data_IF_473001327163
#
_entry.id   IF_473001327163
#
_cell.length_a   1.000
_cell.length_b   1.000
_cell.length_c   1.000
_cell.angle_alpha   90.00
_cell.angle_beta   90.00
_cell.angle_gamma   90.00
#
_symmetry.space_group_name_H-M   'P 1'
#
loop_
_entity.id
_entity.type
_entity.pdbx_description
1 polymer ?
#
# COMPACT_ATOMS: atom_id res chain seq x y z
N UNK A 1 6.87 11.82 -26.06
CA UNK A 1 6.00 10.72 -25.00
C UNK A 1 6.66 11.23 -24.30
N UNK A 2 5.47 12.09 -23.10
CA UNK A 2 6.22 12.52 -21.64
C UNK A 2 6.34 11.31 -20.86
N UNK A 3 7.72 10.64 -20.65
CA UNK A 3 7.90 10.21 -19.62
C UNK A 3 8.00 10.95 -17.93
N UNK A 4 6.53 10.29 -17.38
CA UNK A 4 6.21 11.16 -16.19
C UNK A 4 5.82 9.94 -15.35
N UNK A 5 6.13 10.45 -13.96
CA UNK A 5 5.86 9.21 -12.75
C UNK A 5 3.78 9.01 -13.14
N UNK A 6 4.15 8.42 -11.99
CA UNK A 6 2.49 8.11 -12.01
C UNK A 6 1.65 9.06 -11.38
N UNK A 7 2.59 9.49 -10.30
CA UNK A 7 1.82 10.20 -9.46
C UNK A 7 1.83 11.91 -10.29
N UNK A 8 2.20 11.82 -10.98
CA UNK A 8 2.56 13.35 -12.24
C UNK A 8 1.03 13.11 -13.03
N UNK A 9 1.28 11.59 -13.30
CA UNK A 9 -0.11 11.74 -14.72
C UNK A 9 -0.91 11.65 -14.08
N UNK A 10 -1.28 11.46 -12.54
CA UNK A 10 -2.24 11.37 -11.94
C UNK A 10 -2.79 13.28 -11.38
N UNK A 11 -1.92 14.07 -10.86
CA UNK A 11 -1.87 15.25 -10.69
C UNK A 11 -2.35 16.12 -12.25
N UNK A 12 -2.12 15.18 -13.22
CA UNK A 12 -2.33 15.94 -14.72
C UNK A 12 -3.92 15.72 -15.01
N UNK A 13 -4.61 14.57 -14.26
CA UNK A 13 -5.64 14.12 -14.59
C UNK A 13 -6.93 15.04 -14.22
N UNK A 14 -6.27 15.67 -12.60
CA UNK A 14 -7.12 16.08 -11.22
C UNK A 14 -7.12 17.53 -12.33
N UNK A 15 -5.85 17.95 -12.64
CA UNK A 15 -5.94 19.47 -13.18
C UNK A 15 -6.97 19.10 -14.36
N UNK A 16 -6.96 18.21 -15.06
CA UNK A 16 -7.79 18.38 -16.16
C UNK A 16 -9.40 18.79 -15.86
N UNK A 17 -9.87 17.85 -14.73
CA UNK A 17 -11.15 17.91 -14.29
C UNK A 17 -11.39 18.89 -13.87
N UNK A 18 -10.68 19.88 -13.23
CA UNK A 18 -10.18 21.20 -12.38
C UNK A 18 -10.95 21.73 -13.48
N UNK A 19 -10.26 22.00 -14.69
CA UNK A 19 -10.40 22.92 -15.66
C UNK A 19 -12.11 22.68 -16.28
N UNK A 20 -12.33 21.56 -16.77
CA UNK A 20 -13.05 21.03 -17.23
C UNK A 20 -14.57 21.87 -16.14
N UNK A 21 -14.59 21.17 -14.58
CA UNK A 21 -16.06 22.04 -14.05
C UNK A 21 -15.26 23.92 -13.60
N UNK A 22 -14.03 24.13 -14.04
CA UNK A 22 -14.05 25.70 -13.89
C UNK A 22 -14.36 26.19 -15.16
N UNK A 23 -14.28 25.80 -16.24
CA UNK A 23 -14.94 25.93 -17.63
C UNK A 23 -16.63 26.20 -17.92
N UNK A 24 -17.40 25.16 -17.06
CA UNK A 24 -18.46 25.27 -16.58
C UNK A 24 -19.02 26.43 -16.41
N UNK A 25 -18.29 26.51 -15.20
CA UNK A 25 -18.56 28.27 -14.27
C UNK A 25 -18.37 29.05 -14.81
N UNK A 26 -17.42 29.08 -15.78
CA UNK A 26 -17.17 30.74 -16.61
C UNK A 26 -18.02 30.99 -18.02
N UNK A 27 -18.25 30.02 -18.29
CA UNK A 27 -19.63 29.96 -19.59
C UNK A 27 -20.90 30.37 -18.81
N UNK A 28 -21.27 29.61 -18.05
CA UNK A 28 -22.27 29.84 -17.47
C UNK A 28 -22.40 31.10 -17.04
N UNK A 29 -21.26 32.36 -16.13
CA UNK A 29 -20.83 33.13 -15.76
C UNK A 29 -21.15 34.06 -17.16
N UNK A 30 -21.05 34.04 -18.19
CA UNK A 30 -21.17 34.58 -19.29
C UNK A 30 -19.43 35.21 -19.89
N UNK A 31 -18.39 35.30 -19.05
CA UNK A 31 -17.38 35.80 -18.99
C UNK A 31 -16.24 35.02 -20.08
N UNK A 32 -16.63 33.80 -20.50
CA UNK A 32 -15.73 33.01 -21.76
C UNK A 32 -17.29 32.69 -22.58
N UNK A 33 -17.47 32.53 -23.69
CA UNK A 33 -18.23 31.78 -24.88
C UNK A 33 -17.43 30.69 -25.92
N UNK A 34 -17.44 29.29 -25.64
CA UNK A 34 -16.10 28.59 -26.75
C UNK A 34 -17.53 28.45 -27.95
N UNK A 35 -17.01 28.50 -28.85
CA UNK A 35 -18.01 27.58 -30.12
C UNK A 35 -17.73 26.68 -29.62
N UNK A 36 -19.39 26.25 -30.12
CA UNK A 36 -19.54 24.82 -30.55
C UNK A 36 -18.41 23.65 -30.98
N UNK A 37 -17.78 24.20 -32.09
CA UNK A 37 -16.41 23.42 -32.68
C UNK A 37 -15.74 23.55 -31.56
N UNK A 38 -15.09 24.68 -31.03
CA UNK A 38 -13.98 24.60 -29.84
C UNK A 38 -14.29 23.64 -28.63
N UNK A 39 -15.51 23.57 -28.37
CA UNK A 39 -15.98 23.04 -27.51
C UNK A 39 -15.60 21.52 -27.38
N UNK A 40 -16.24 20.68 -29.05
CA UNK A 40 -15.71 19.78 -29.19
C UNK A 40 -14.28 18.96 -29.51
N UNK A 41 -13.44 20.08 -29.91
CA UNK A 41 -12.09 19.82 -30.13
C UNK A 41 -11.49 19.70 -28.51
N UNK A 42 -11.63 20.67 -27.97
CA UNK A 42 -10.92 20.42 -26.64
C UNK A 42 -11.90 19.77 -25.68
N UNK A 43 -12.92 18.63 -25.88
CA UNK A 43 -13.61 17.76 -25.20
C UNK A 43 -12.41 16.46 -26.02
N UNK A 44 -12.73 16.21 -27.09
CA UNK A 44 -11.89 15.37 -27.76
C UNK A 44 -10.50 15.56 -27.77
N UNK A 45 -9.51 16.33 -26.95
CA UNK A 45 -8.43 16.66 -26.83
C UNK A 45 -8.22 16.07 -25.60
N UNK A 46 -8.96 16.51 -24.30
CA UNK A 46 -9.11 16.20 -23.14
C UNK A 46 -9.49 14.37 -22.87
N UNK A 47 -10.30 13.51 -23.80
CA UNK A 47 -10.76 12.58 -23.77
C UNK A 47 -9.29 11.56 -24.15
N UNK A 48 -8.95 12.10 -25.36
CA UNK A 48 -7.78 10.98 -25.81
C UNK A 48 -6.39 11.39 -24.93
N UNK A 49 -6.51 12.91 -24.18
CA UNK A 49 -4.65 12.29 -23.12
C UNK A 49 -5.77 11.58 -22.01
N UNK A 50 -6.53 11.62 -21.35
CA UNK A 50 -7.09 10.84 -20.36
C UNK A 50 -6.99 9.60 -20.64
N UNK A 51 -7.51 8.99 -21.69
CA UNK A 51 -7.41 7.25 -22.18
C UNK A 51 -6.02 7.06 -22.28
N UNK A 52 -4.85 7.93 -22.92
CA UNK A 52 -3.53 7.89 -22.94
C UNK A 52 -3.05 7.78 -21.26
N UNK A 53 -3.13 8.40 -20.50
CA UNK A 53 -2.73 8.91 -19.30
C UNK A 53 -2.92 6.77 -18.20
N UNK A 54 -4.53 7.38 -18.37
CA UNK A 54 -5.07 5.85 -17.91
C UNK A 54 -4.43 4.33 -18.69
N UNK A 55 -4.29 4.53 -19.91
CA UNK A 55 -3.39 3.29 -20.77
C UNK A 55 -2.19 3.25 -20.39
N UNK A 56 -1.64 4.21 -20.00
CA UNK A 56 -0.18 3.96 -19.78
C UNK A 56 0.28 4.08 -18.41
N UNK A 57 -0.08 4.86 -17.27
CA UNK A 57 0.34 4.86 -15.78
C UNK A 57 -0.80 4.68 -14.96
N UNK A 58 -2.13 3.76 -14.98
CA UNK A 58 -2.65 3.22 -14.41
C UNK A 58 -3.22 4.11 -13.06
N UNK A 59 -3.70 5.34 -13.82
CA UNK A 59 -4.46 6.53 -13.01
C UNK A 59 -6.02 6.86 -12.80
N UNK A 60 -6.15 6.95 -11.70
CA UNK A 60 -7.68 6.52 -10.98
C UNK A 60 -8.83 7.90 -11.50
N UNK A 61 -9.31 7.75 -12.49
CA UNK A 61 -10.27 8.10 -13.65
C UNK A 61 -11.66 8.74 -12.96
N UNK A 62 -12.21 8.84 -11.34
CA UNK A 62 -12.35 9.46 -10.91
C UNK A 62 -12.75 9.75 -9.51
N UNK A 63 -13.31 10.45 -8.92
CA UNK A 63 -13.09 10.97 -7.23
C UNK A 63 -14.27 10.08 -5.95
N UNK A 64 -14.37 9.73 -7.09
CA UNK A 64 -15.36 8.12 -6.44
C UNK A 64 -14.19 6.98 -5.96
N UNK A 65 -13.12 6.91 -7.31
CA UNK A 65 -12.43 6.10 -6.98
C UNK A 65 -11.23 6.51 -5.73
N UNK A 66 -10.94 7.81 -5.60
CA UNK A 66 -10.08 8.25 -4.71
C UNK A 66 -10.16 7.79 -3.22
N UNK A 67 -11.94 7.82 -3.22
CA UNK A 67 -12.68 8.10 -1.66
C UNK A 67 -12.35 6.37 -1.31
N UNK A 68 -12.61 5.84 -2.29
CA UNK A 68 -12.78 4.29 -1.92
C UNK A 68 -11.17 3.69 -2.01
N UNK A 69 -10.03 4.01 -2.49
CA UNK A 69 -9.32 3.78 -2.25
C UNK A 69 -8.46 4.25 -0.54
N UNK A 70 -8.95 5.25 -0.40
CA UNK A 70 -8.82 5.37 0.97
C UNK A 70 -9.33 5.12 1.95
N UNK A 71 -10.59 4.49 1.43
CA UNK A 71 -11.32 3.58 2.74
C UNK A 71 -10.34 2.44 2.84
N UNK A 72 -10.66 1.70 1.77
CA UNK A 72 -9.33 0.62 1.47
C UNK A 72 -8.29 0.52 2.08
N UNK A 73 -7.45 1.66 2.01
CA UNK A 73 -6.07 1.85 2.64
C UNK A 73 -6.69 1.92 4.16
N UNK A 74 -7.44 2.50 4.68
CA UNK A 74 -8.04 2.48 5.76
C UNK A 74 -8.43 1.20 6.56
N UNK A 75 -9.37 0.05 5.92
CA UNK A 75 -9.74 -0.96 6.04
C UNK A 75 -8.47 -2.03 6.18
N UNK A 76 -7.79 -2.36 5.29
CA UNK A 76 -6.66 -3.29 4.87
C UNK A 76 -5.43 -3.17 5.80
N UNK A 77 -5.26 -1.64 6.55
CA UNK A 77 -4.54 -1.39 7.19
C UNK A 77 -5.02 -1.51 9.07
N UNK A 78 -6.35 -1.76 9.39
CA UNK A 78 -6.76 -1.85 10.64
C UNK A 78 -6.99 -3.18 10.06
N UNK A 79 -6.98 -3.76 9.23
CA UNK A 79 -6.95 -5.94 9.26
C UNK A 79 -5.74 -6.27 9.13
N UNK A 80 -4.63 -5.16 9.13
CA UNK A 80 -3.18 -5.90 8.97
C UNK A 80 -2.90 -5.63 10.78
N UNK A 81 -3.29 -4.81 11.11
CA UNK A 81 -3.23 -4.27 12.75
C UNK A 81 -4.04 -5.41 13.82
N UNK A 82 -5.07 -5.81 12.83
CA UNK A 82 -5.81 -6.63 14.03
C UNK A 82 -5.41 -8.18 13.53
N UNK A 83 -4.68 -8.42 12.79
CA UNK A 83 -3.71 -9.73 12.16
C UNK A 83 -2.55 -9.54 13.18
N UNK A 84 -2.09 -8.69 13.25
CA UNK A 84 -0.89 -8.61 14.11
C UNK A 84 -1.20 -8.76 15.78
N UNK A 85 -2.28 -7.79 16.32
CA UNK A 85 -2.44 -8.47 17.41
C UNK A 85 -3.06 -10.01 17.94
N UNK A 86 -4.12 -10.62 16.49
CA UNK A 86 -3.99 -11.34 16.46
C UNK A 86 -2.81 -12.60 16.86
N UNK A 87 -2.11 -12.55 15.72
CA UNK A 87 -0.38 -13.45 16.05
C UNK A 87 0.04 -13.04 17.61
N UNK A 88 0.03 -12.27 18.16
CA UNK A 88 0.14 -11.90 19.51
C UNK A 88 -0.70 -12.68 20.58
N UNK A 89 -1.95 -12.27 20.64
CA UNK A 89 -2.82 -13.13 21.11
C UNK A 89 -2.89 -14.48 21.13
N UNK A 90 -2.67 -15.14 20.48
CA UNK A 90 -2.56 -16.87 19.62
C UNK A 90 -1.37 -17.17 20.99
N UNK A 91 0.06 -16.16 20.46
CA UNK A 91 1.09 -16.83 21.48
C UNK A 91 0.69 -16.46 23.11
N UNK A 92 -0.19 -15.54 23.60
CA UNK A 92 -0.59 -15.18 24.43
C UNK A 92 -1.08 -15.96 25.29
N UNK A 93 -1.83 -16.53 24.50
CA UNK A 93 -2.70 -17.36 25.07
C UNK A 93 -2.63 -19.25 24.83
N UNK A 94 -2.13 -19.22 23.69
CA UNK A 94 -1.69 -21.01 23.43
C UNK A 94 -0.25 -21.66 23.44
N UNK A 95 1.26 -20.30 23.89
CA UNK A 95 2.01 -20.91 23.55
C UNK A 95 2.57 -21.70 24.53
N UNK A 96 1.93 -21.41 25.17
CA UNK A 96 2.93 -22.72 27.20
C UNK A 96 2.07 -23.74 26.45
N UNK A 97 0.96 -23.96 25.88
CA UNK A 97 0.63 -25.63 25.85
C UNK A 97 1.41 -26.10 24.79
N UNK A 98 2.16 -25.82 23.74
CA UNK A 98 2.33 -26.36 22.82
C UNK A 98 3.80 -26.67 23.05
N UNK A 99 4.30 -28.34 22.30
CA UNK A 99 5.80 -28.43 23.13
C UNK A 99 6.87 -27.88 22.08
N UNK A 100 7.71 -27.86 22.46
CA UNK A 100 9.34 -27.11 22.53
C UNK A 100 9.09 -26.97 20.89
N UNK A 101 9.81 -28.24 20.18
CA UNK A 101 9.88 -28.62 18.70
C UNK A 101 8.83 -27.95 17.97
N UNK A 102 7.16 -28.14 18.46
CA UNK A 102 6.16 -27.55 17.25
C UNK A 102 5.88 -25.59 17.62
N UNK A 103 6.71 -24.49 18.87
CA UNK A 103 6.82 -23.82 19.27
C UNK A 103 8.33 -23.01 18.03
N UNK A 104 9.35 -23.86 17.77
CA UNK A 104 10.46 -23.49 17.52
C UNK A 104 10.37 -23.69 15.61
N UNK A 105 9.51 -24.60 14.77
CA UNK A 105 8.98 -24.51 13.75
C UNK A 105 8.31 -23.51 13.42
N UNK A 106 7.22 -22.90 14.11
CA UNK A 106 6.05 -22.15 13.98
C UNK A 106 7.32 -20.76 13.90
N UNK A 107 8.17 -20.78 15.04
CA UNK A 107 9.15 -19.35 14.82
C UNK A 107 9.98 -19.10 13.46
N UNK A 108 10.54 -20.27 13.37
CA UNK A 108 11.20 -20.48 12.24
C UNK A 108 10.28 -19.91 10.93
N UNK A 109 9.35 -20.95 10.95
CA UNK A 109 8.61 -21.12 9.86
C UNK A 109 7.67 -19.50 9.30
N UNK A 110 7.67 -18.87 10.16
CA UNK A 110 6.74 -18.27 10.17
C UNK A 110 6.98 -16.75 9.17
N UNK A 111 8.23 -16.35 9.52
CA UNK A 111 9.07 -15.13 8.77
C UNK A 111 9.81 -15.38 7.76
N UNK A 112 9.60 -16.69 7.47
CA UNK A 112 10.68 -17.25 5.63
C UNK A 112 9.14 -16.84 5.01
N UNK A 113 7.50 -17.55 5.64
CA UNK A 113 6.58 -17.25 4.79
C UNK A 113 6.20 -16.17 4.22
N UNK A 114 5.93 -15.19 5.45
CA UNK A 114 5.56 -13.69 5.21
C UNK A 114 6.82 -12.86 4.58
N UNK A 115 7.76 -13.33 4.92
CA UNK A 115 8.79 -12.62 3.69
C UNK A 115 8.43 -13.07 2.31
N UNK A 116 8.59 -14.71 2.09
CA UNK A 116 7.71 -15.03 0.50
C UNK A 116 6.90 -14.54 -0.21
N UNK A 117 5.34 -14.30 0.70
CA UNK A 117 4.61 -13.16 0.49
C UNK A 117 4.56 -11.94 0.19
N UNK A 118 5.43 -11.47 0.99
CA UNK A 118 5.91 -9.96 0.58
C UNK A 118 6.94 -10.13 -0.50
N UNK A 119 7.75 -10.73 -0.91
CA UNK A 119 7.96 -10.39 -2.15
C UNK A 119 6.95 -11.54 -3.26
N UNK A 120 6.34 -12.10 -2.91
CA UNK A 120 5.21 -12.32 -3.95
C UNK A 120 4.30 -11.43 -4.81
N UNK A 121 3.82 -10.89 -3.33
CA UNK A 121 3.13 -9.17 -3.57
C UNK A 121 3.89 -8.42 -3.84
N UNK A 122 4.69 -8.02 -3.45
CA UNK A 122 5.66 -6.74 -4.90
C UNK A 122 6.20 -7.19 -6.17
N UNK A 123 5.74 -8.53 -6.31
CA UNK A 123 5.88 -8.88 -7.75
C UNK A 123 4.43 -8.78 -8.34
N UNK A 124 3.51 -9.08 -7.99
CA UNK A 124 2.03 -9.06 -8.37
C UNK A 124 1.62 -7.37 -8.69
N UNK A 125 1.81 -6.56 -7.97
CA UNK A 125 1.48 -5.27 -7.69
C UNK A 125 2.13 -4.52 -8.13
N UNK A 126 1.32 -3.16 -8.94
CA UNK A 126 2.12 -2.01 -9.28
C UNK A 126 2.11 -1.46 -8.31
N UNK A 127 1.47 -1.47 -7.33
CA UNK A 127 1.51 0.05 -6.15
C UNK A 127 1.91 -0.42 -4.91
N UNK A 128 2.57 -1.64 -5.30
CA UNK A 128 3.37 -2.07 -3.74
C UNK A 128 2.24 -2.18 -2.48
N UNK A 129 1.57 -1.64 -2.18
CA UNK A 129 0.80 -1.90 -1.14
C UNK A 129 0.11 -2.58 -0.66
N UNK A 130 -0.24 -3.54 -0.97
CA UNK A 130 0.13 -5.07 0.11
C UNK A 130 0.85 -5.56 -0.08
N UNK A 131 1.89 -5.45 -0.65
CA UNK A 131 3.38 -6.30 0.16
C UNK A 131 3.90 -5.19 1.07
N UNK A 132 3.73 -3.80 0.87
CA UNK A 132 4.00 -2.64 2.32
C UNK A 132 3.15 -3.61 3.75
N UNK A 133 1.76 -4.07 3.40
CA UNK A 133 1.13 -4.72 4.53
C UNK A 133 2.03 -5.85 5.21
N UNK A 134 2.65 -6.72 4.13
CA UNK A 134 2.65 -7.89 4.07
C UNK A 134 4.06 -7.57 4.69
N UNK A 135 4.91 -6.67 4.30
CA UNK A 135 6.27 -5.95 5.24
C UNK A 135 5.76 -6.12 6.28
N UNK A 136 5.02 -5.59 6.93
CA UNK A 136 4.77 -4.78 8.21
C UNK A 136 4.73 -5.71 8.97
N UNK A 137 3.99 -6.89 8.62
CA UNK A 137 3.13 -8.22 9.47
C UNK A 137 4.87 -9.34 9.58
N UNK A 138 5.20 -9.03 8.54
CA UNK A 138 6.98 -9.40 8.56
C UNK A 138 7.61 -9.21 9.87
N UNK A 139 7.98 -7.99 9.45
CA UNK A 139 8.79 -7.29 10.23
C UNK A 139 7.91 -7.50 11.70
N UNK A 140 7.06 -7.20 12.26
CA UNK A 140 6.20 -7.28 13.64
C UNK A 140 6.33 -8.62 13.83
N UNK A 141 6.17 -10.00 13.02
CA UNK A 141 6.15 -11.53 13.67
C UNK A 141 7.80 -11.84 13.69
N UNK A 142 8.72 -11.62 13.12
CA UNK A 142 10.28 -11.60 13.38
C UNK A 142 10.75 -10.87 14.12
N UNK A 143 10.37 -9.85 15.70
CA UNK A 143 10.55 -9.10 15.84
C UNK A 143 10.03 -10.21 17.27
N UNK A 144 8.47 -10.04 17.04
CA UNK A 144 8.31 -10.92 18.46
C UNK A 144 8.94 -12.71 18.55
N UNK A 145 8.65 -13.26 17.00
CA UNK A 145 9.37 -14.62 16.93
C UNK A 145 10.99 -14.36 17.65
N UNK A 146 11.86 -13.46 17.78
CA UNK A 146 12.96 -13.56 18.46
C UNK A 146 13.05 -13.43 19.64
N UNK A 147 12.30 -12.45 20.25
CA UNK A 147 11.84 -12.65 21.60
C UNK A 147 11.12 -13.72 22.55
N UNK A 148 10.34 -14.77 22.00
CA UNK A 148 10.02 -15.87 21.82
C UNK A 148 11.11 -17.03 21.67
N UNK A 149 11.80 -17.19 20.68
CA UNK A 149 12.72 -17.92 20.55
C UNK A 149 13.94 -17.66 22.27
N UNK A 150 14.29 -16.34 22.37
CA UNK A 150 15.32 -15.69 23.20
C UNK A 150 14.47 -16.12 24.45
N UNK A 151 13.37 -16.51 24.96
CA UNK A 151 12.71 -17.36 26.17
C UNK A 151 12.97 -18.54 25.90
N UNK A 152 12.30 -19.02 25.01
CA UNK A 152 12.17 -20.55 25.65
C UNK A 152 14.19 -21.16 25.82
N UNK A 153 14.83 -20.29 24.65
CA UNK A 153 16.23 -20.78 24.98
C UNK A 153 17.35 -19.74 25.99
N UNK A 154 16.25 -19.13 27.14
CA UNK A 154 16.85 -18.50 27.91
C UNK A 154 18.07 -17.69 28.08
N UNK A 155 17.91 -17.03 26.46
CA UNK A 155 18.92 -15.93 26.34
C UNK A 155 18.66 -14.43 26.56
N UNK A 156 19.81 -13.72 27.39
CA UNK A 156 19.62 -13.08 27.57
C UNK A 156 19.53 -11.64 26.68
N UNK A 157 18.39 -10.85 26.46
CA UNK A 157 18.20 -9.80 25.63
C UNK A 157 19.23 -9.23 25.62
N UNK A 158 19.67 -8.72 24.42
CA UNK A 158 21.14 -8.06 23.39
C UNK A 158 20.69 -6.79 23.48
N UNK A 159 20.94 -5.58 23.52
CA UNK A 159 20.94 -4.42 22.91
C UNK A 159 20.71 -4.05 21.51
N UNK A 160 22.09 -4.70 21.07
CA UNK A 160 22.48 -5.06 19.61
C UNK A 160 21.39 -6.14 18.63
N UNK A 161 19.73 -6.41 19.60
CA UNK A 161 19.14 -6.61 18.82
C UNK A 161 18.67 -5.30 17.85
N UNK A 162 18.20 -3.93 18.65
CA UNK A 162 17.55 -3.35 17.92
C UNK A 162 18.20 -2.82 16.68
N UNK A 163 19.78 -2.94 16.28
CA UNK A 163 20.41 -3.12 14.97
C UNK A 163 19.52 -4.12 13.86
N UNK A 164 19.71 -5.14 14.22
CA UNK A 164 19.26 -6.68 13.62
C UNK A 164 17.87 -5.90 13.23
N UNK A 165 17.22 -5.68 14.02
CA UNK A 165 15.42 -5.30 13.40
C UNK A 165 15.60 -4.25 12.42
N UNK A 166 16.34 -3.08 13.05
CA UNK A 166 16.34 -2.32 11.72
C UNK A 166 17.13 -2.35 10.63
N UNK A 167 18.12 -2.45 10.78
CA UNK A 167 18.31 -3.42 8.80
C UNK A 167 17.20 -4.39 8.57
N UNK A 168 16.17 -5.13 9.11
CA UNK A 168 15.33 -5.94 8.46
C UNK A 168 14.14 -5.05 8.06
N UNK A 169 13.63 -4.35 8.95
CA UNK A 169 12.94 -3.04 8.68
C UNK A 169 13.53 -1.88 7.50
N UNK A 170 14.14 -1.76 7.09
CA UNK A 170 14.87 -1.31 5.84
C UNK A 170 15.05 -2.34 4.67
N UNK A 171 15.49 -3.55 5.06
CA UNK A 171 15.22 -3.93 3.88
C UNK A 171 13.82 -4.45 3.71
N UNK A 172 13.01 -4.11 4.19
CA UNK A 172 11.47 -4.17 3.61
C UNK A 172 10.90 -2.90 3.25
N UNK A 173 11.55 -1.79 3.77
CA UNK A 173 10.89 -0.53 3.08
C UNK A 173 11.61 -0.16 1.87
#
# INVERSE_FOLDING_TARGET
>A
MLNISKDEAQLRVDQIKAFERELLHVEDESIISLSQIQQNNLKTYHNTLLKDLTSLYDVDSSKSDKQLSLGMKIASFLAALGLAFSIFFLFYQFWGSLVVNTQIIILVSTPIVLLGATLYLSKLESTSYYAKIASLLSFATFVLNLSMLGQIFNITPSPNAFFVWSIFALLLA
#
